data_IF_054361668666
#
_entry.id   IF_054361668666
#
_cell.length_a   1.000
_cell.length_b   1.000
_cell.length_c   1.000
_cell.angle_alpha   90.00
_cell.angle_beta   90.00
_cell.angle_gamma   90.00
#
_symmetry.space_group_name_H-M   'P 1'
#
loop_
_entity.id
_entity.type
_entity.pdbx_description
1 polymer ?
#
# COMPACT_ATOMS: atom_id res chain seq x y z
N UNK A 1 3.75 -19.02 -9.35
CA UNK A 1 5.32 -18.61 -8.63
C UNK A 1 5.50 -20.10 -7.39
N UNK A 2 6.76 -20.26 -7.22
CA UNK A 2 6.51 -21.67 -6.05
C UNK A 2 6.67 -21.01 -5.11
N UNK A 3 6.57 -21.72 -3.98
CA UNK A 3 7.13 -21.24 -2.65
C UNK A 3 8.25 -20.74 -2.16
N UNK A 4 8.94 -21.14 -2.77
CA UNK A 4 10.19 -20.65 -2.27
C UNK A 4 10.12 -18.86 -2.97
N UNK A 5 9.88 -18.61 -4.33
CA UNK A 5 9.63 -17.43 -4.83
C UNK A 5 8.79 -16.32 -4.35
N UNK A 6 7.77 -16.70 -3.33
CA UNK A 6 6.64 -15.94 -2.55
C UNK A 6 7.26 -15.96 -1.14
N UNK A 7 8.21 -16.91 -1.00
CA UNK A 7 8.79 -16.32 0.82
C UNK A 7 9.82 -15.40 0.12
N UNK A 8 10.67 -15.39 -0.83
CA UNK A 8 11.77 -14.41 -1.19
C UNK A 8 11.05 -13.07 -1.34
N UNK A 9 9.56 -13.21 -2.34
CA UNK A 9 9.08 -11.96 -1.67
C UNK A 9 8.17 -11.40 -0.97
N UNK A 10 8.06 -12.00 0.04
CA UNK A 10 7.44 -11.85 1.80
C UNK A 10 8.85 -11.17 1.93
N UNK A 11 9.93 -11.61 2.31
CA UNK A 11 11.08 -11.17 2.95
C UNK A 11 11.41 -9.92 2.02
N UNK A 12 11.27 -9.53 0.75
CA UNK A 12 11.75 -8.38 0.09
C UNK A 12 10.48 -7.35 0.54
N UNK A 13 9.31 -7.60 0.40
CA UNK A 13 8.26 -6.87 1.08
C UNK A 13 8.24 -6.59 2.94
N UNK A 14 9.13 -7.40 3.68
CA UNK A 14 9.01 -6.81 4.72
C UNK A 14 10.31 -6.04 4.98
N UNK A 15 11.20 -5.51 4.14
CA UNK A 15 12.39 -4.41 4.02
C UNK A 15 12.10 -3.28 2.82
N UNK A 16 10.84 -3.57 1.98
CA UNK A 16 11.06 -2.51 1.32
C UNK A 16 9.66 -1.64 1.78
N UNK A 17 8.65 -2.19 1.84
CA UNK A 17 7.44 -1.43 2.34
C UNK A 17 7.33 -0.39 3.91
N UNK A 18 8.67 -1.51 4.98
CA UNK A 18 8.24 -0.25 5.94
C UNK A 18 8.62 0.88 5.96
N UNK A 19 9.74 1.11 5.38
CA UNK A 19 10.73 2.66 5.34
C UNK A 19 9.74 3.17 4.52
N UNK A 20 8.57 3.22 3.49
CA UNK A 20 7.70 3.82 2.62
C UNK A 20 6.20 3.87 3.82
N UNK A 21 5.89 3.10 4.40
CA UNK A 21 5.16 3.32 5.31
C UNK A 21 5.09 4.38 6.30
N UNK A 22 6.97 4.18 6.98
CA UNK A 22 6.90 5.19 7.82
C UNK A 22 7.02 6.32 7.55
N UNK A 23 7.71 6.51 6.54
CA UNK A 23 7.44 8.20 5.42
C UNK A 23 5.88 8.41 5.33
N UNK A 24 5.41 8.05 4.66
CA UNK A 24 4.23 8.65 4.25
C UNK A 24 3.29 8.58 5.35
N UNK A 25 3.31 7.59 6.57
CA UNK A 25 2.75 8.13 7.69
C UNK A 25 3.17 9.43 8.45
N UNK A 26 4.35 9.92 8.73
CA UNK A 26 5.28 10.99 8.90
C UNK A 26 3.66 12.30 8.18
N UNK A 27 4.17 11.95 6.66
CA UNK A 27 4.17 13.03 6.00
C UNK A 27 2.24 13.03 6.29
N UNK A 28 1.64 12.18 6.43
CA UNK A 28 0.06 11.96 6.41
C UNK A 28 -0.47 12.49 7.91
N UNK A 29 0.28 11.75 8.61
CA UNK A 29 -0.12 11.94 9.92
C UNK A 29 -1.32 10.93 10.40
N UNK A 30 -1.63 9.85 9.54
CA UNK A 30 -1.72 8.64 9.53
C UNK A 30 -0.89 7.51 10.22
N UNK A 31 -1.54 6.44 11.06
CA UNK A 31 -0.54 5.55 11.33
C UNK A 31 -1.46 4.95 11.95
N UNK A 32 -0.70 3.19 10.98
CA UNK A 32 -1.45 2.38 11.16
C UNK A 32 -1.35 1.08 12.62
N UNK A 33 -2.48 0.57 12.83
CA UNK A 33 -2.26 0.07 13.78
C UNK A 33 -1.41 -1.07 14.02
N UNK A 34 -1.14 -1.79 12.69
CA UNK A 34 -0.42 -2.91 12.31
C UNK A 34 0.14 -2.90 10.93
N UNK A 35 0.92 -3.42 10.23
CA UNK A 35 1.00 -4.11 9.00
C UNK A 35 1.34 -5.51 9.04
N UNK A 36 0.76 -6.17 8.25
CA UNK A 36 0.91 -7.49 7.36
C UNK A 36 1.03 -8.05 6.38
N UNK A 37 2.27 -8.65 5.84
CA UNK A 37 2.75 -9.12 5.01
C UNK A 37 1.62 -10.53 4.70
N UNK A 38 1.28 -10.60 3.35
CA UNK A 38 0.40 -12.21 3.04
C UNK A 38 0.90 -12.22 1.49
N UNK A 39 -0.04 -13.42 1.14
CA UNK A 39 0.28 -13.42 -0.70
C UNK A 39 -0.73 -13.69 -1.51
N UNK A 40 -1.66 -12.39 -0.97
CA UNK A 40 -3.21 -12.72 -1.72
C UNK A 40 -3.30 -12.41 -3.06
N UNK A 41 -3.69 -12.50 -4.13
CA UNK A 41 -3.51 -12.52 -5.47
C UNK A 41 -4.97 -11.50 -6.35
N UNK A 42 -5.34 -11.26 -5.22
CA UNK A 42 -6.95 -10.68 -5.90
C UNK A 42 -6.35 -9.07 -5.62
N UNK A 43 -6.31 -8.71 -4.81
CA UNK A 43 -5.74 -7.21 -4.23
C UNK A 43 -4.06 -6.75 -3.46
N UNK A 44 -3.39 -5.59 -4.03
CA UNK A 44 -2.40 -5.42 -3.79
C UNK A 44 -2.21 -4.92 -1.92
N UNK A 45 -3.21 -4.35 -1.63
CA UNK A 45 -3.31 -4.34 -0.27
C UNK A 45 -5.16 -3.87 0.21
N UNK A 46 -4.61 -3.56 2.01
CA UNK A 46 -6.25 -3.48 2.38
C UNK A 46 -6.48 -3.04 3.69
N UNK A 47 -6.88 -2.21 3.96
CA UNK A 47 -7.07 -1.54 5.52
C UNK A 47 -8.22 -2.00 6.07
N UNK A 48 -8.49 -2.72 7.55
CA UNK A 48 -8.96 -3.10 8.27
C UNK A 48 -10.12 -1.78 8.97
N UNK A 49 -11.51 -2.34 9.02
CA UNK A 49 -12.14 -0.86 10.11
C UNK A 49 -10.96 -0.78 11.48
N UNK A 50 -10.18 -1.23 12.18
CA UNK A 50 -9.48 -1.21 12.96
C UNK A 50 -8.15 -0.58 12.63
N UNK A 51 -7.62 -0.03 11.25
CA UNK A 51 -6.58 0.47 10.67
C UNK A 51 -5.50 -0.31 10.52
N UNK A 52 -5.62 -1.48 10.73
CA UNK A 52 -4.79 -2.38 10.55
C UNK A 52 -4.40 -2.70 8.89
N UNK A 53 -3.06 -2.68 8.31
CA UNK A 53 -3.36 -2.64 6.63
C UNK A 53 -2.62 -4.24 6.77
N UNK A 54 -2.89 -4.67 5.09
CA UNK A 54 -2.57 -5.58 4.75
C UNK A 54 -1.87 -5.18 3.40
N UNK A 55 -0.68 -5.83 3.06
CA UNK A 55 -0.08 -5.65 1.67
C UNK A 55 0.42 -6.99 1.42
N UNK A 56 0.09 -7.38 -0.02
CA UNK A 56 0.45 -8.97 -0.46
C UNK A 56 2.43 -8.88 -1.06
N UNK A 57 2.54 -9.53 -0.87
CA UNK A 57 3.85 -9.79 -1.47
C UNK A 57 4.27 -9.49 -3.01
N UNK A 58 3.00 -9.95 -3.98
CA UNK A 58 3.63 -9.62 -5.19
C UNK A 58 3.23 -8.09 -5.62
N UNK A 59 2.70 -7.50 -4.53
CA UNK A 59 3.00 -5.91 -4.99
C UNK A 59 4.91 -5.64 -5.00
N UNK A 60 5.60 -6.31 -4.80
CA UNK A 60 6.90 -6.26 -5.22
C UNK A 60 7.27 -6.41 -6.60
N UNK A 61 6.60 -7.47 -7.65
CA UNK A 61 6.79 -7.11 -8.93
C UNK A 61 5.94 -6.46 -9.55
N UNK A 62 5.60 -5.23 -8.86
CA UNK A 62 5.36 -3.70 -9.49
C UNK A 62 6.28 -2.94 -8.94
N UNK A 63 6.64 -1.56 -9.65
CA UNK A 63 8.00 -0.69 -9.61
C UNK A 63 7.14 -0.04 -8.47
N UNK A 64 8.84 0.76 -7.84
CA UNK A 64 9.08 1.34 -7.02
C UNK A 64 7.81 2.74 -6.98
N UNK A 65 7.53 3.11 -7.84
CA UNK A 65 6.26 4.37 -8.08
C UNK A 65 4.89 3.94 -7.79
N UNK A 66 4.67 2.13 -8.42
CA UNK A 66 2.97 2.07 -7.91
C UNK A 66 3.45 1.32 -6.87
N UNK A 67 3.89 0.84 -6.08
CA UNK A 67 4.08 0.55 -4.24
C UNK A 67 3.87 1.55 -3.60
N UNK A 68 4.47 2.84 -3.64
CA UNK A 68 4.35 3.99 -3.16
C UNK A 68 2.64 4.62 -3.01
N UNK A 69 2.28 4.50 -4.47
CA UNK A 69 0.27 4.28 -4.67
C UNK A 69 -0.24 3.34 -3.59
N UNK A 70 0.09 2.02 -4.13
CA UNK A 70 -0.75 1.69 -2.79
C UNK A 70 -0.47 1.88 -1.12
N UNK A 71 0.63 1.89 -1.05
CA UNK A 71 1.12 2.19 0.70
C UNK A 71 0.29 3.88 1.22
N UNK A 72 -0.14 4.91 -0.28
CA UNK A 72 -0.78 5.75 0.19
C UNK A 72 -2.25 5.57 0.13
N UNK A 73 -2.53 4.61 -0.73
CA UNK A 73 -3.97 4.45 -0.74
C UNK A 73 -4.64 3.80 0.67
N UNK A 74 -3.70 2.53 1.59
CA UNK A 74 -4.59 2.22 2.27
C UNK A 74 -3.90 2.94 3.54
N UNK A 75 -3.17 3.84 3.33
CA UNK A 75 -3.14 5.04 4.75
C UNK A 75 -3.98 5.59 4.38
N UNK A 76 -4.63 6.13 3.54
CA UNK A 76 -6.18 7.31 3.18
C UNK A 76 -6.79 6.87 4.02
N UNK A 77 -7.06 5.20 3.68
CA UNK A 77 -8.30 4.53 4.56
C UNK A 77 -7.98 4.53 5.94
N UNK A 78 -7.25 4.90 6.91
CA UNK A 78 -7.45 5.25 7.89
C UNK A 78 -8.00 6.45 8.38
N UNK A 79 -8.23 7.49 7.81
CA UNK A 79 -8.75 8.72 7.71
C UNK A 79 -10.64 8.73 6.82
N UNK A 80 -10.54 7.59 5.92
CA UNK A 80 -11.77 7.68 4.65
C UNK A 80 -11.93 6.27 3.97
N UNK A 81 -13.15 5.67 4.38
CA UNK A 81 -13.21 4.32 4.73
C UNK A 81 -13.45 4.14 3.24
N UNK A 82 -14.38 5.13 2.32
CA UNK A 82 -15.12 4.56 1.47
C UNK A 82 -13.99 5.68 -0.03
N UNK A 83 -14.26 4.94 -1.20
CA UNK A 83 -13.80 5.44 -2.40
C UNK A 83 -14.28 6.99 -3.22
N UNK A 84 -15.01 7.74 -1.87
CA UNK A 84 -15.64 9.02 -2.23
C UNK A 84 -15.03 10.13 -2.37
N UNK A 85 -15.49 11.29 -2.61
CA UNK A 85 -14.71 12.59 -3.22
C UNK A 85 -13.68 12.93 -2.33
N UNK A 86 -13.82 12.83 -1.15
CA UNK A 86 -13.12 12.99 -0.16
C UNK A 86 -11.75 12.12 0.22
N UNK A 87 -12.06 11.02 -0.11
CA UNK A 87 -11.05 9.91 -0.59
C UNK A 87 -9.82 10.27 -1.91
N UNK A 88 -10.47 10.72 -2.89
CA UNK A 88 -9.95 10.71 -4.02
C UNK A 88 -8.66 12.07 -3.71
N UNK A 89 -9.34 12.87 -3.10
CA UNK A 89 -9.37 14.63 -2.96
C UNK A 89 -7.49 13.81 -1.96
N UNK A 90 -7.64 13.27 -1.10
CA UNK A 90 -6.70 13.22 0.07
C UNK A 90 -5.54 12.38 -0.81
N UNK A 91 -5.76 11.01 -1.28
CA UNK A 91 -4.93 10.93 -2.02
C UNK A 91 -4.39 11.58 -2.81
N UNK A 92 -5.06 12.48 -3.71
CA UNK A 92 -4.24 13.80 -4.90
C UNK A 92 -3.70 14.45 -4.21
N UNK A 93 -3.67 15.26 -2.96
CA UNK A 93 -3.43 15.68 -2.23
C UNK A 93 -1.94 14.79 -2.14
N UNK A 94 -1.27 13.92 -1.47
CA UNK A 94 0.07 13.23 -1.24
C UNK A 94 0.41 12.99 -2.80
N UNK A 95 -0.17 12.22 -3.63
CA UNK A 95 0.59 11.91 -4.55
C UNK A 95 -0.57 12.43 -6.01
N UNK A 96 -0.51 13.75 -6.60
CA UNK A 96 -0.53 14.32 -7.61
C UNK A 96 -0.62 13.59 -8.87
N UNK A 97 0.24 12.41 -8.86
CA UNK A 97 0.05 11.95 -10.13
C UNK A 97 -0.49 10.27 -9.97
N UNK A 98 -0.95 10.16 -9.06
CA UNK A 98 -1.55 9.08 -8.98
C UNK A 98 -2.07 7.88 -9.63
N UNK A 99 -2.79 8.43 -11.09
CA UNK A 99 -3.34 7.84 -11.95
C UNK A 99 -2.55 7.46 -12.59
N UNK A 100 -1.52 8.18 -13.39
CA UNK A 100 0.04 7.69 -13.64
C UNK A 100 0.21 6.55 -12.80
N UNK A 101 0.82 6.10 -11.79
CA UNK A 101 0.96 5.25 -10.87
C UNK A 101 0.26 4.22 -10.88
N UNK A 102 -0.76 4.21 -11.06
CA UNK A 102 -2.04 2.95 -11.05
C UNK A 102 -2.36 2.34 -12.47
N UNK A 103 -1.00 3.38 -13.47
CA UNK A 103 -1.36 2.53 -14.88
C UNK A 103 0.29 1.20 -14.88
N UNK A 104 0.86 1.71 -13.39
CA UNK A 104 1.93 1.01 -13.52
C UNK A 104 1.73 -0.46 -12.63
N UNK A 105 0.81 -0.50 -12.22
CA UNK A 105 -0.04 -1.69 -10.98
C UNK A 105 -0.17 -3.10 -12.19
N UNK A 106 0.11 -4.03 -12.08
CA UNK A 106 0.04 -4.93 -12.94
C UNK A 106 -1.12 -6.53 -12.77
#
# INVERSE_FOLDING_TARGET
QTQAEIGALKEKARQVLPPKIAYYSEKMGLFPTGVRITSARTRYGSCSGKNSLCFSCFLMNCPDAAMDLVVVHELCHIQVKNHGPDFYALLEQVLPDWRERKKLLR
#
